data_IF_767377786629
#
_entry.id   IF_767377786629
#
_cell.length_a   1.000
_cell.length_b   1.000
_cell.length_c   1.000
_cell.angle_alpha   90.00
_cell.angle_beta   90.00
_cell.angle_gamma   90.00
#
_symmetry.space_group_name_H-M   'P 1'
#
loop_
_entity.id
_entity.type
_entity.pdbx_description
1 polymer ?
#
# COMPACT_ATOMS: atom_id res chain seq x y z
N UNK A 1 -54.97 -37.94 24.52
CA UNK A 1 -53.81 -37.41 24.47
C UNK A 1 -53.05 -36.60 23.40
N UNK A 2 -53.43 -35.47 23.20
CA UNK A 2 -52.18 -34.69 22.07
C UNK A 2 -51.21 -34.35 22.66
N UNK A 3 -50.08 -34.86 21.73
CA UNK A 3 -48.45 -34.29 21.34
C UNK A 3 -48.28 -33.08 20.57
N UNK A 4 -47.53 -32.27 21.12
CA UNK A 4 -47.70 -30.98 20.67
C UNK A 4 -46.02 -31.28 19.70
N UNK A 5 -46.41 -30.44 18.28
CA UNK A 5 -45.69 -30.86 17.24
C UNK A 5 -44.49 -29.77 17.55
N UNK A 6 -43.44 -29.96 18.02
CA UNK A 6 -41.85 -28.93 17.71
C UNK A 6 -41.48 -28.88 16.81
N UNK A 7 -41.38 -28.25 15.77
CA UNK A 7 -40.75 -28.30 14.66
C UNK A 7 -40.04 -26.86 14.67
N UNK A 8 -38.46 -26.99 15.36
CA UNK A 8 -37.33 -26.47 15.42
C UNK A 8 -36.53 -26.87 13.85
N UNK A 9 -37.04 -25.67 13.24
CA UNK A 9 -36.56 -24.94 11.74
C UNK A 9 -35.16 -24.18 12.13
N UNK A 10 -34.46 -25.18 11.92
CA UNK A 10 -32.92 -24.80 11.67
C UNK A 10 -32.58 -23.85 10.73
N UNK A 11 -33.07 -22.58 10.71
CA UNK A 11 -32.32 -21.38 9.52
C UNK A 11 -30.78 -21.41 9.67
N UNK A 12 -30.48 -22.28 8.54
CA UNK A 12 -28.79 -21.87 8.29
C UNK A 12 -29.25 -20.65 7.27
N UNK A 13 -29.04 -19.69 8.07
CA UNK A 13 -28.83 -18.08 6.99
C UNK A 13 -27.49 -18.43 6.37
N UNK A 14 -27.34 -18.96 5.26
CA UNK A 14 -26.12 -18.45 4.23
C UNK A 14 -26.38 -16.73 4.31
N UNK A 15 -25.71 -15.99 4.54
CA UNK A 15 -25.44 -14.56 4.49
C UNK A 15 -24.19 -14.41 2.88
N UNK A 16 -25.65 -15.18 1.75
CA UNK A 16 -24.90 -14.36 0.69
C UNK A 16 -25.05 -12.97 0.07
N UNK A 17 -23.64 -12.44 0.27
CA UNK A 17 -23.50 -10.79 -0.01
C UNK A 17 -24.18 -10.72 -0.89
N UNK A 18 -25.60 -9.92 -0.77
CA UNK A 18 -26.27 -9.79 -2.34
C UNK A 18 -25.29 -8.64 -2.99
N UNK A 19 -24.58 -8.50 -4.03
CA UNK A 19 -24.08 -7.22 -5.02
C UNK A 19 -25.43 -6.23 -4.76
N UNK A 20 -26.14 -6.15 -4.83
CA UNK A 20 -27.22 -5.15 -4.41
C UNK A 20 -27.34 -4.60 -3.50
N UNK A 21 -26.82 -4.94 -2.43
CA UNK A 21 -26.59 -4.06 -1.15
C UNK A 21 -25.06 -2.61 -0.96
N UNK A 22 -24.32 -2.65 -2.28
CA UNK A 22 -23.55 -1.45 -2.25
C UNK A 22 -24.06 -0.53 -2.77
N UNK A 23 -24.98 0.20 -2.63
CA UNK A 23 -25.50 1.10 -2.61
C UNK A 23 -24.88 2.55 -2.36
N UNK A 24 -24.11 2.96 -2.73
CA UNK A 24 -23.20 4.07 -2.57
C UNK A 24 -24.05 5.16 -2.10
N UNK A 25 -24.46 5.15 -0.41
CA UNK A 25 -25.44 6.04 0.21
C UNK A 25 -24.01 7.23 0.34
N UNK A 26 -24.61 8.37 0.52
CA UNK A 26 -24.07 9.58 0.45
C UNK A 26 -23.04 9.40 1.75
N UNK A 27 -23.40 8.98 2.47
CA UNK A 27 -22.76 8.96 3.89
C UNK A 27 -21.01 8.03 3.20
N UNK A 28 -21.66 6.95 2.56
CA UNK A 28 -20.59 5.88 2.53
C UNK A 28 -19.16 6.55 1.25
N UNK A 29 -20.40 7.48 0.53
CA UNK A 29 -19.33 8.50 -0.42
C UNK A 29 -18.28 9.24 -0.15
N UNK A 30 -19.01 9.82 0.84
CA UNK A 30 -18.35 10.91 2.06
C UNK A 30 -17.36 10.12 2.72
N UNK A 31 -17.14 9.34 2.81
CA UNK A 31 -16.27 8.22 4.02
C UNK A 31 -15.20 7.69 3.37
N UNK A 32 -15.33 7.46 2.05
CA UNK A 32 -14.38 7.13 1.01
C UNK A 32 -13.66 8.32 -0.06
N UNK A 33 -14.04 9.81 0.21
CA UNK A 33 -13.97 10.56 -0.48
C UNK A 33 -12.55 10.75 -0.78
N UNK A 34 -11.35 10.50 -0.13
CA UNK A 34 -10.08 10.50 -0.47
C UNK A 34 -9.62 9.62 -1.42
N UNK A 35 -10.17 8.28 -1.55
CA UNK A 35 -10.07 7.64 -2.03
C UNK A 35 -10.72 7.57 -3.86
N UNK A 36 -11.91 7.81 -3.41
CA UNK A 36 -12.96 8.36 -5.04
C UNK A 36 -12.00 9.61 -5.19
N UNK A 37 -11.59 10.59 -5.00
CA UNK A 37 -10.87 11.40 -5.32
C UNK A 37 -9.36 10.45 -6.13
N UNK A 38 -8.25 9.86 -5.31
CA UNK A 38 -7.70 9.41 -6.16
C UNK A 38 -8.22 8.28 -7.23
N UNK A 39 -9.30 7.89 -7.25
CA UNK A 39 -9.57 6.98 -8.72
C UNK A 39 -10.04 7.67 -9.80
N UNK A 40 -10.73 8.93 -9.20
CA UNK A 40 -11.20 9.70 -10.42
C UNK A 40 -9.99 10.45 -11.03
N UNK A 41 -9.16 10.61 -10.16
CA UNK A 41 -7.38 10.91 -10.56
C UNK A 41 -6.82 10.19 -11.52
N UNK A 42 -6.51 8.74 -10.96
CA UNK A 42 -6.24 7.57 -12.36
C UNK A 42 -7.70 7.62 -13.66
N UNK A 43 -8.38 8.20 -13.57
CA UNK A 43 -9.42 8.20 -14.93
C UNK A 43 -9.11 9.38 -15.42
N UNK A 44 -8.84 10.36 -14.54
CA UNK A 44 -8.38 11.86 -15.57
C UNK A 44 -7.02 11.49 -15.64
N UNK A 45 -5.86 11.44 -15.79
CA UNK A 45 -5.20 10.76 -16.15
C UNK A 45 -4.65 9.53 -17.60
N UNK A 46 -5.80 9.27 -17.74
CA UNK A 46 -6.19 7.75 -18.38
C UNK A 46 -6.85 9.00 -19.54
N UNK A 47 -7.94 9.41 -19.16
CA UNK A 47 -8.76 10.50 -20.17
C UNK A 47 -8.10 11.53 -20.54
N UNK A 48 -7.43 12.14 -20.16
CA UNK A 48 -7.29 13.65 -20.60
C UNK A 48 -6.14 13.60 -21.62
N UNK A 49 -4.91 12.97 -21.25
CA UNK A 49 -4.02 12.60 -22.32
C UNK A 49 -4.29 11.92 -23.51
N UNK A 50 -5.66 11.58 -23.66
CA UNK A 50 -6.19 10.44 -24.58
C UNK A 50 -7.34 11.31 -25.62
N UNK A 51 -7.69 12.41 -25.13
CA UNK A 51 -8.84 13.74 -25.82
C UNK A 51 -8.18 14.18 -26.80
N UNK A 52 -8.57 13.64 -27.89
CA UNK A 52 -8.71 14.18 -29.68
C UNK A 52 -8.72 15.67 -29.26
N UNK A 53 -7.84 16.27 -30.35
CA UNK A 53 -8.40 17.73 -30.18
C UNK A 53 -9.86 18.00 -31.29
N UNK A 54 -10.62 17.15 -31.35
CA UNK A 54 -12.11 17.18 -32.08
C UNK A 54 -12.44 17.60 -30.47
N UNK A 55 -13.16 18.96 -30.49
CA UNK A 55 -14.01 19.72 -29.54
C UNK A 55 -15.24 20.12 -30.04
N UNK A 56 -16.03 19.75 -29.24
CA UNK A 56 -17.46 20.25 -29.50
C UNK A 56 -17.74 21.47 -28.27
N UNK A 57 -18.41 22.76 -29.23
CA UNK A 57 -18.87 23.19 -28.40
C UNK A 57 -20.51 23.61 -27.70
N UNK A 58 -20.29 23.52 -26.63
CA UNK A 58 -21.71 23.43 -25.92
C UNK A 58 -22.16 24.76 -26.54
N UNK A 59 -23.52 24.66 -27.16
CA UNK A 59 -24.63 25.29 -27.10
C UNK A 59 -25.02 26.88 -26.44
N UNK A 60 -24.88 28.16 -26.25
CA UNK A 60 -25.02 28.83 -25.32
C UNK A 60 -23.43 29.33 -24.02
N UNK A 61 -22.73 28.00 -24.47
CA UNK A 61 -21.26 28.97 -23.39
C UNK A 61 -19.94 28.86 -24.17
N UNK A 62 -18.97 29.65 -24.02
CA UNK A 62 -17.66 29.94 -24.64
C UNK A 62 -16.78 28.49 -24.79
N UNK A 63 -17.45 27.62 -23.94
CA UNK A 63 -16.17 26.27 -23.17
C UNK A 63 -16.35 25.07 -24.57
N UNK A 64 -15.12 25.27 -24.63
CA UNK A 64 -15.09 23.97 -25.56
C UNK A 64 -14.86 22.46 -24.78
N UNK A 65 -15.68 21.35 -25.60
CA UNK A 65 -15.90 19.87 -24.19
C UNK A 65 -14.98 19.05 -25.12
N UNK A 66 -13.78 18.76 -25.17
CA UNK A 66 -13.49 18.05 -25.87
C UNK A 66 -14.17 16.10 -25.93
N UNK A 67 -13.90 15.64 -27.18
CA UNK A 67 -14.67 14.60 -27.75
C UNK A 67 -13.59 13.54 -27.54
N UNK A 68 -14.31 12.14 -27.00
CA UNK A 68 -13.34 11.33 -26.72
C UNK A 68 -13.31 10.54 -28.26
N UNK A 69 -12.70 10.47 -28.78
CA UNK A 69 -12.48 10.09 -30.74
C UNK A 69 -11.79 9.23 -30.54
N UNK A 70 -11.92 7.72 -30.42
CA UNK A 70 -11.57 6.91 -30.46
C UNK A 70 -10.74 6.37 -32.05
N UNK A 71 -9.28 7.00 -32.46
CA UNK A 71 -9.21 7.06 -33.76
C UNK A 71 -7.63 7.02 -33.91
N UNK A 72 -7.11 6.66 -34.79
CA UNK A 72 -5.63 7.15 -35.31
C UNK A 72 -4.43 8.00 -35.02
N UNK A 73 -5.19 9.58 -34.07
CA UNK A 73 -4.75 10.33 -33.88
C UNK A 73 -4.31 10.54 -32.37
N UNK A 74 -3.53 9.59 -31.93
CA UNK A 74 -2.82 9.71 -30.21
C UNK A 74 -1.69 11.31 -30.43
N UNK A 75 -2.57 12.46 -30.53
CA UNK A 75 -1.87 12.97 -30.17
C UNK A 75 -1.84 13.80 -29.05
N UNK A 76 -1.23 12.65 -27.92
CA UNK A 76 -1.48 12.79 -26.85
C UNK A 76 -0.76 14.82 -25.97
N UNK A 77 -1.42 15.33 -25.22
CA UNK A 77 -0.91 16.60 -25.32
C UNK A 77 0.66 16.74 -25.49
N UNK A 78 0.61 17.49 -25.96
CA UNK A 78 2.41 17.88 -26.12
C UNK A 78 3.68 18.30 -25.10
N UNK A 79 2.41 18.09 -23.85
CA UNK A 79 2.95 18.58 -22.32
C UNK A 79 3.34 17.47 -21.42
N UNK A 80 4.80 17.00 -21.22
CA UNK A 80 5.22 15.91 -20.68
C UNK A 80 4.74 16.38 -19.22
N UNK A 81 4.76 17.25 -18.90
CA UNK A 81 4.58 17.53 -17.81
C UNK A 81 2.59 17.14 -17.18
N UNK A 82 1.71 17.26 -17.91
CA UNK A 82 0.47 17.17 -17.66
C UNK A 82 0.03 16.32 -16.69
N UNK A 83 0.54 14.50 -16.91
CA UNK A 83 0.54 13.17 -15.86
C UNK A 83 1.00 13.24 -14.31
N UNK A 84 2.29 14.30 -14.65
CA UNK A 84 2.43 15.17 -12.84
C UNK A 84 1.58 15.48 -12.05
N UNK A 85 1.17 16.90 -13.11
CA UNK A 85 0.11 18.18 -12.38
C UNK A 85 -0.95 17.35 -11.57
N UNK A 86 -1.42 16.40 -12.87
CA UNK A 86 -2.99 15.69 -12.19
C UNK A 86 -2.79 14.98 -11.51
N UNK A 87 -1.66 14.08 -11.10
CA UNK A 87 -1.19 13.48 -10.11
C UNK A 87 -0.81 14.42 -8.64
N UNK A 88 -0.35 15.06 -9.02
CA UNK A 88 -0.33 16.18 -7.80
C UNK A 88 -1.11 16.73 -7.15
N UNK A 89 -1.97 16.96 -8.23
CA UNK A 89 -3.40 18.20 -7.83
C UNK A 89 -4.50 16.90 -7.40
N UNK A 90 -4.41 15.53 -7.64
CA UNK A 90 -5.08 14.52 -6.96
C UNK A 90 -4.97 14.09 -5.70
N UNK A 91 -3.66 14.51 -5.25
CA UNK A 91 -3.19 13.85 -4.03
C UNK A 91 -3.01 15.06 -3.42
N UNK A 92 -3.33 16.53 -3.68
CA UNK A 92 -3.77 16.90 -3.00
C UNK A 92 -4.74 17.68 -2.39
N UNK A 93 -5.83 16.99 -3.42
CA UNK A 93 -7.33 17.36 -3.18
C UNK A 93 -7.32 16.07 -2.10
N UNK A 94 -6.78 14.99 -2.48
CA UNK A 94 -7.44 13.86 -1.36
C UNK A 94 -6.51 14.20 -0.30
N UNK A 95 -5.49 14.57 -0.29
CA UNK A 95 -4.73 15.23 1.56
C UNK A 95 -5.50 16.09 1.83
N UNK A 96 -5.88 16.95 1.40
CA UNK A 96 -7.09 17.83 1.66
C UNK A 96 -8.12 17.16 2.59
N UNK A 97 -9.01 16.67 1.89
CA UNK A 97 -10.02 15.61 1.52
C UNK A 97 -9.93 14.85 2.89
N UNK A 98 -9.03 14.29 3.29
CA UNK A 98 -8.15 13.53 4.36
C UNK A 98 -8.21 14.31 5.81
N UNK A 99 -7.65 15.24 5.91
CA UNK A 99 -6.93 16.02 6.77
C UNK A 99 -8.68 17.06 7.30
N UNK A 100 -9.79 17.16 6.51
CA UNK A 100 -11.26 17.69 6.66
C UNK A 100 -11.82 16.58 7.54
N UNK A 101 -11.60 15.16 7.33
CA UNK A 101 -12.51 14.13 7.42
C UNK A 101 -11.68 13.58 8.79
N UNK A 102 -10.58 14.10 9.74
CA UNK A 102 -9.57 13.39 11.02
C UNK A 102 -10.63 13.61 11.70
N UNK A 103 -11.68 13.84 12.22
CA UNK A 103 -12.55 14.30 13.28
C UNK A 103 -13.65 13.57 13.28
N UNK A 104 -14.08 13.27 11.82
CA UNK A 104 -15.46 12.54 11.73
C UNK A 104 -15.72 11.50 12.71
N UNK A 105 -17.00 10.94 12.96
CA UNK A 105 -17.59 9.91 13.05
C UNK A 105 -16.81 8.65 12.62
N UNK A 106 -16.19 7.24 13.23
CA UNK A 106 -16.19 6.38 12.93
C UNK A 106 -17.12 5.59 12.12
N UNK A 107 -17.11 5.36 10.83
CA UNK A 107 -18.26 4.68 10.17
C UNK A 107 -17.48 3.24 9.28
N UNK A 108 -18.58 2.43 9.41
CA UNK A 108 -18.37 0.92 8.41
C UNK A 108 -18.77 1.19 7.00
N UNK A 109 -18.28 0.73 6.12
CA UNK A 109 -18.30 0.09 4.87
C UNK A 109 -18.53 -1.13 4.49
N UNK A 110 -19.61 -1.49 4.12
CA UNK A 110 -19.35 -2.65 3.36
C UNK A 110 -19.18 -4.14 4.34
N UNK A 111 -19.17 -3.56 5.14
CA UNK A 111 -18.59 -4.78 6.65
C UNK A 111 -17.24 -5.02 6.65
N UNK A 112 -16.56 -5.05 5.53
CA UNK A 112 -15.16 -4.85 5.13
C UNK A 112 -14.06 -3.75 5.14
N UNK A 113 -14.62 -2.65 5.47
CA UNK A 113 -14.43 -1.28 5.67
C UNK A 113 -14.42 -0.45 6.95
N UNK A 114 -13.70 0.41 7.54
CA UNK A 114 -13.45 1.34 8.83
C UNK A 114 -13.27 1.99 8.93
N UNK A 115 -13.91 3.14 8.86
CA UNK A 115 -13.43 4.98 8.75
C UNK A 115 -13.22 4.88 9.88
N UNK A 116 -11.97 4.76 10.66
CA UNK A 116 -11.97 4.85 12.47
C UNK A 116 -10.97 6.22 12.19
N UNK A 117 -10.44 7.13 13.57
CA UNK A 117 -9.36 7.63 13.99
C UNK A 117 -7.88 7.13 13.09
N UNK A 118 -7.90 5.79 13.56
CA UNK A 118 -6.29 5.23 13.56
C UNK A 118 -6.33 5.30 11.23
N UNK A 119 -7.21 4.66 11.07
CA UNK A 119 -7.12 4.59 9.51
C UNK A 119 -7.03 6.18 8.66
N UNK A 120 -7.72 7.07 9.41
CA UNK A 120 -7.63 8.70 9.35
C UNK A 120 -6.52 8.76 9.10
N UNK A 121 -5.91 8.43 9.99
CA UNK A 121 -4.53 9.71 10.48
C UNK A 121 -3.26 8.97 9.60
N UNK A 122 -3.38 7.49 9.40
CA UNK A 122 -2.44 7.00 8.48
C UNK A 122 -2.71 7.23 6.98
N UNK A 123 -4.30 7.13 6.60
CA UNK A 123 -4.10 7.47 4.89
C UNK A 123 -3.70 8.83 4.82
N UNK A 124 -4.09 9.60 5.46
CA UNK A 124 -3.82 11.44 5.18
C UNK A 124 -2.14 11.71 5.59
N UNK A 125 -1.07 10.34 6.14
CA UNK A 125 0.36 10.19 5.99
C UNK A 125 0.63 9.43 4.71
N UNK A 126 0.05 8.39 4.57
CA UNK A 126 0.20 7.97 3.36
C UNK A 126 -0.07 8.91 1.55
N UNK A 127 -0.66 9.41 1.59
CA UNK A 127 -1.44 10.56 1.12
C UNK A 127 -0.72 11.83 0.96
N UNK A 128 0.12 12.15 1.86
CA UNK A 128 0.52 13.36 2.12
C UNK A 128 2.03 12.99 1.97
N UNK A 129 2.66 11.59 2.19
CA UNK A 129 3.78 11.14 1.78
C UNK A 129 4.14 10.42 0.19
N UNK A 130 2.97 10.53 -0.59
CA UNK A 130 2.95 10.23 -1.93
C UNK A 130 2.53 11.59 -2.90
N UNK A 131 2.30 12.78 -1.87
CA UNK A 131 1.99 14.01 -2.78
C UNK A 131 3.40 14.77 -2.64
N UNK A 132 4.55 14.39 -1.80
CA UNK A 132 5.50 15.12 -1.50
C UNK A 132 6.32 13.94 -3.25
N UNK A 133 6.48 12.64 -2.70
CA UNK A 133 6.73 11.59 -4.12
C UNK A 133 6.51 12.18 -5.52
N UNK A 134 5.47 12.96 -6.10
CA UNK A 134 4.93 13.22 -6.87
C UNK A 134 5.46 14.30 -7.19
N UNK A 135 5.27 15.25 -6.08
CA UNK A 135 6.43 16.90 -6.68
C UNK A 135 7.56 16.24 -7.18
N UNK A 136 8.38 15.65 -6.02
CA UNK A 136 9.47 15.12 -6.38
C UNK A 136 9.80 14.57 -7.76
N UNK A 137 8.90 14.27 -8.09
CA UNK A 137 8.95 13.08 -9.51
C UNK A 137 8.50 14.41 -10.50
N UNK A 138 8.19 15.99 -9.75
CA UNK A 138 8.15 16.22 -11.28
C UNK A 138 9.16 16.65 -12.13
N UNK A 139 10.54 16.40 -12.20
CA UNK A 139 10.93 16.31 -13.37
C UNK A 139 11.22 15.30 -14.58
N UNK A 140 10.74 15.35 -15.92
CA UNK A 140 10.65 14.21 -16.56
C UNK A 140 11.73 13.25 -16.23
N UNK A 141 11.14 11.90 -15.95
CA UNK A 141 12.21 10.92 -15.92
C UNK A 141 12.71 10.77 -17.57
N UNK A 142 14.60 11.11 -18.01
CA UNK A 142 14.45 10.80 -19.00
C UNK A 142 14.67 9.15 -19.27
N UNK A 143 13.73 8.74 -20.35
CA UNK A 143 14.14 7.58 -21.28
C UNK A 143 16.13 7.68 -21.64
N UNK A 144 16.77 6.60 -20.86
CA UNK A 144 18.18 7.29 -21.39
C UNK A 144 17.76 6.29 -23.12
N UNK A 145 17.57 6.69 -23.63
CA UNK A 145 17.95 6.61 -25.14
C UNK A 145 19.00 6.82 -25.29
N UNK A 146 20.19 5.45 -25.57
CA UNK A 146 21.16 5.63 -26.03
C UNK A 146 20.75 5.76 -27.55
N UNK A 147 19.93 6.78 -27.69
CA UNK A 147 19.68 7.40 -29.31
C UNK A 147 21.08 8.22 -29.44
N UNK A 148 21.94 7.55 -30.09
CA UNK A 148 23.02 8.31 -30.93
C UNK A 148 22.81 9.10 -31.22
N UNK A 149 22.43 10.85 -31.43
CA UNK A 149 22.40 11.43 -32.04
C UNK A 149 22.10 11.50 -33.40
N UNK A 150 21.24 11.02 -34.34
CA UNK A 150 21.72 10.80 -35.80
C UNK A 150 22.05 12.28 -36.36
N UNK A 151 23.21 12.52 -37.02
CA UNK A 151 23.45 14.10 -37.60
C UNK A 151 23.01 14.24 -38.91
N UNK A 152 22.29 13.66 -39.33
CA UNK A 152 21.27 13.98 -40.77
C UNK A 152 19.91 14.17 -40.86
N UNK A 153 19.63 15.16 -41.17
CA UNK A 153 18.14 15.30 -41.70
C UNK A 153 17.40 14.29 -42.08
N UNK A 154 17.26 13.32 -42.00
CA UNK A 154 16.19 12.74 -42.72
C UNK A 154 14.71 12.48 -42.21
N UNK A 155 14.08 12.15 -43.13
CA UNK A 155 12.37 11.62 -42.74
C UNK A 155 12.40 11.15 -41.52
N UNK A 156 12.84 9.53 -41.55
CA UNK A 156 13.02 8.91 -40.50
C UNK A 156 13.35 9.02 -39.30
N UNK A 157 14.11 10.09 -39.47
CA UNK A 157 14.81 10.67 -37.75
C UNK A 157 13.68 11.69 -37.52
N UNK A 158 12.70 12.22 -38.11
CA UNK A 158 11.60 12.96 -37.49
C UNK A 158 10.57 11.74 -37.14
N UNK A 159 10.45 10.75 -37.95
CA UNK A 159 9.22 9.67 -37.62
C UNK A 159 9.92 9.13 -36.22
N UNK A 160 10.81 8.96 -36.00
CA UNK A 160 11.79 8.39 -34.83
C UNK A 160 11.20 9.06 -33.46
N UNK A 161 12.14 10.19 -33.76
CA UNK A 161 11.90 11.49 -32.94
C UNK A 161 10.35 11.61 -32.22
N UNK A 162 9.32 11.86 -32.91
CA UNK A 162 8.22 11.81 -32.76
C UNK A 162 8.09 10.27 -32.10
N UNK A 163 7.74 8.98 -32.26
CA UNK A 163 7.90 8.17 -31.49
C UNK A 163 8.43 8.14 -30.37
N UNK A 164 9.74 8.58 -30.28
CA UNK A 164 10.85 8.60 -28.94
C UNK A 164 9.79 9.77 -27.85
N UNK A 165 9.26 10.75 -28.52
CA UNK A 165 8.63 11.76 -27.43
C UNK A 165 7.27 11.19 -26.79
N UNK A 166 6.44 10.43 -27.92
CA UNK A 166 5.34 9.84 -27.58
C UNK A 166 5.07 8.58 -26.49
N UNK A 167 6.61 7.54 -26.80
CA UNK A 167 6.97 7.03 -25.91
C UNK A 167 7.17 7.37 -23.98
N UNK A 168 8.14 8.58 -24.21
CA UNK A 168 7.83 9.06 -22.99
C UNK A 168 6.87 9.78 -22.29
N UNK A 169 6.27 10.45 -22.92
CA UNK A 169 4.72 10.57 -22.45
C UNK A 169 3.91 9.32 -21.99
N UNK A 170 3.69 8.45 -22.55
CA UNK A 170 3.50 7.22 -21.89
C UNK A 170 3.71 6.90 -21.09
N UNK A 171 5.16 6.81 -20.80
CA UNK A 171 5.77 6.15 -19.47
C UNK A 171 5.56 7.28 -18.33
N UNK A 172 5.10 8.06 -18.50
CA UNK A 172 5.02 9.57 -17.67
C UNK A 172 3.98 9.18 -17.06
N UNK A 173 2.52 8.65 -18.21
CA UNK A 173 1.21 8.26 -17.44
C UNK A 173 0.93 6.90 -16.63
N UNK A 174 1.82 6.02 -16.88
CA UNK A 174 1.76 4.46 -16.39
C UNK A 174 2.85 4.93 -14.99
N UNK A 175 3.56 5.96 -14.61
CA UNK A 175 4.38 6.10 -13.64
C UNK A 175 3.28 6.36 -12.67
N UNK A 176 2.63 7.46 -13.42
CA UNK A 176 1.72 7.95 -11.84
C UNK A 176 0.46 7.58 -11.79
N UNK A 177 -0.48 6.64 -12.78
CA UNK A 177 -1.28 6.05 -12.17
C UNK A 177 -0.92 4.60 -11.40
N UNK A 178 0.50 4.16 -11.30
CA UNK A 178 0.86 3.09 -10.44
C UNK A 178 0.83 3.90 -8.88
N UNK A 179 1.72 5.08 -9.56
CA UNK A 179 1.83 5.88 -7.77
C UNK A 179 0.11 6.09 -7.15
N UNK A 180 -0.86 6.31 -7.68
CA UNK A 180 -2.05 6.58 -7.10
C UNK A 180 -2.39 5.30 -6.49
N UNK A 181 -2.00 4.28 -7.68
CA UNK A 181 -2.71 2.79 -7.11
C UNK A 181 -2.11 2.23 -5.93
N UNK A 182 -0.71 2.89 -5.62
CA UNK A 182 0.25 3.20 -4.48
C UNK A 182 -0.83 3.71 -3.25
N UNK A 183 -1.21 4.70 -3.85
CA UNK A 183 -2.32 4.88 -2.20
C UNK A 183 -3.23 4.62 -2.14
N UNK A 184 -4.01 4.40 -3.08
CA UNK A 184 -5.18 3.97 -3.17
C UNK A 184 -5.32 2.31 -2.33
N UNK A 185 -4.13 1.47 -2.36
CA UNK A 185 -4.01 0.27 -1.90
C UNK A 185 -3.48 0.40 -0.50
N UNK A 186 -2.46 1.35 0.09
CA UNK A 186 -2.63 1.33 1.41
C UNK A 186 -3.51 2.76 2.02
N UNK A 187 -4.13 3.35 1.58
CA UNK A 187 -5.53 3.99 2.13
C UNK A 187 -6.62 2.99 2.70
N UNK A 188 -7.03 2.09 1.40
CA UNK A 188 -7.90 1.23 1.71
C UNK A 188 -7.29 0.47 2.52
N UNK A 189 -6.21 -0.59 2.84
CA UNK A 189 -5.44 -1.28 3.70
C UNK A 189 -5.60 -0.76 5.13
N UNK A 190 -5.45 0.57 5.33
CA UNK A 190 -5.16 1.21 6.81
C UNK A 190 -7.03 1.18 7.17
N UNK A 191 -7.76 0.86 5.84
CA UNK A 191 -9.25 0.76 7.02
C UNK A 191 -9.97 -0.53 6.52
N UNK A 192 -9.14 -1.52 6.40
CA UNK A 192 -9.23 -2.75 6.70
C UNK A 192 -9.65 -3.27 7.59
N UNK A 193 -11.23 -4.14 7.80
CA UNK A 193 -11.03 -4.79 9.28
C UNK A 193 -11.61 -6.09 8.57
N UNK A 194 -11.30 -6.81 7.49
CA UNK A 194 -11.19 -8.19 7.39
C UNK A 194 -9.59 -8.51 6.58
N UNK A 195 -9.08 -9.21 7.26
CA UNK A 195 -7.65 -9.86 6.70
C UNK A 195 -7.84 -10.30 5.48
N UNK A 196 -8.55 -10.66 5.09
CA UNK A 196 -8.39 -10.80 2.96
C UNK A 196 -8.04 -9.57 2.49
N UNK A 197 -9.02 -8.68 2.38
CA UNK A 197 -9.51 -7.25 2.48
C UNK A 197 -8.06 -6.61 2.27
N UNK A 198 -7.28 -6.74 3.64
CA UNK A 198 -6.05 -6.00 4.26
C UNK A 198 -5.19 -6.72 3.15
N UNK A 199 -4.87 -7.99 3.09
CA UNK A 199 -4.35 -8.15 1.86
C UNK A 199 -4.21 -8.10 0.77
N UNK A 200 -5.50 -8.16 -0.40
CA UNK A 200 -5.60 -7.27 -1.28
C UNK A 200 -5.24 -6.41 -1.23
N UNK A 201 -5.56 -5.53 -0.37
CA UNK A 201 -4.98 -3.78 -0.59
C UNK A 201 -3.44 -3.77 -0.60
N UNK A 202 -2.78 -4.91 0.48
CA UNK A 202 -1.11 -4.59 0.58
C UNK A 202 -0.69 -5.14 -1.01
N UNK A 203 -1.50 -6.41 -1.23
CA UNK A 203 -0.51 -6.31 -2.62
C UNK A 203 -1.07 -5.49 -4.04
N UNK A 204 -2.30 -5.09 -3.75
CA UNK A 204 -2.48 -3.70 -4.71
C UNK A 204 -1.30 -2.31 -4.71
N UNK A 205 -0.74 -2.04 -3.47
CA UNK A 205 0.17 -1.18 -3.72
C UNK A 205 1.11 -1.77 -3.81
N UNK A 206 1.80 -3.15 -3.51
CA UNK A 206 3.22 -3.90 -3.99
C UNK A 206 3.29 -3.97 -5.32
N UNK A 207 2.36 -4.67 -6.23
CA UNK A 207 2.77 -5.04 -7.22
C UNK A 207 3.12 -3.44 -8.00
N UNK A 208 2.41 -2.07 -7.57
CA UNK A 208 2.33 -0.90 -7.82
C UNK A 208 3.88 -0.89 -7.95
N UNK A 209 4.37 -0.91 -6.27
CA UNK A 209 5.61 -0.67 -6.01
C UNK A 209 7.14 -1.57 -6.93
N UNK A 210 6.69 -2.98 -6.92
CA UNK A 210 7.82 -3.56 -7.71
C UNK A 210 8.04 -3.24 -9.38
N UNK A 211 6.66 -2.41 -10.05
CA UNK A 211 6.97 -2.03 -11.10
C UNK A 211 7.09 -0.87 -10.99
N UNK A 212 7.15 -0.03 -9.96
CA UNK A 212 7.82 1.46 -9.89
C UNK A 212 9.28 1.17 -9.47
N UNK A 213 9.49 0.38 -8.81
CA UNK A 213 11.71 -0.41 -8.58
C UNK A 213 11.85 -0.19 -10.02
N UNK A 214 11.33 -0.97 -10.84
CA UNK A 214 11.66 -1.44 -12.28
C UNK A 214 11.69 -0.13 -13.26
N UNK A 215 11.02 0.43 -12.69
CA UNK A 215 10.73 1.74 -13.81
C UNK A 215 11.95 1.86 -14.85
N UNK A 216 12.88 1.78 -14.55
CA UNK A 216 13.79 2.66 -14.98
C UNK A 216 15.06 0.94 -15.55
N UNK A 217 14.07 0.32 -16.14
CA UNK A 217 14.28 -0.51 -16.79
C UNK A 217 15.66 -1.49 -17.86
N UNK A 218 16.01 -0.02 -18.60
CA UNK A 218 17.06 0.24 -19.39
C UNK A 218 18.37 0.53 -18.53
N UNK A 219 18.45 0.93 -17.88
CA UNK A 219 19.38 0.95 -16.54
C UNK A 219 19.53 -0.59 -15.68
N UNK A 220 20.72 -1.45 -16.20
CA UNK A 220 20.87 -2.68 -16.05
C UNK A 220 20.65 -2.61 -14.11
N UNK A 221 20.93 -1.85 -13.23
CA UNK A 221 20.95 -1.63 -11.66
C UNK A 221 18.95 -2.05 -11.88
N UNK A 222 18.45 -1.01 -12.22
CA UNK A 222 17.10 -1.01 -12.24
C UNK A 222 16.17 -2.08 -12.73
N UNK A 223 16.62 -2.77 -13.67
CA UNK A 223 15.70 -4.14 -13.82
C UNK A 223 16.23 -5.40 -12.78
N UNK A 224 17.43 -5.11 -12.64
CA UNK A 224 17.78 -6.25 -11.55
C UNK A 224 17.09 -5.88 -10.27
N UNK A 225 17.08 -4.61 -9.73
CA UNK A 225 16.58 -4.49 -8.41
C UNK A 225 15.10 -5.03 -8.08
N UNK A 226 14.64 -4.51 -9.52
CA UNK A 226 12.85 -4.95 -9.57
C UNK A 226 12.91 -6.16 -9.38
N UNK A 227 13.50 -6.90 -10.32
CA UNK A 227 13.38 -8.46 -10.38
C UNK A 227 13.32 -9.11 -9.29
N UNK A 228 14.47 -8.64 -8.54
CA UNK A 228 14.36 -9.30 -7.09
C UNK A 228 13.49 -8.86 -6.15
N UNK A 229 13.04 -7.53 -6.22
CA UNK A 229 12.10 -6.82 -5.52
C UNK A 229 10.82 -7.58 -5.37
N UNK A 230 10.80 -8.30 -6.34
CA UNK A 230 9.60 -8.74 -6.95
C UNK A 230 9.48 -10.40 -6.82
N UNK A 231 10.42 -11.27 -7.42
CA UNK A 231 10.70 -12.65 -7.18
C UNK A 231 10.13 -12.64 -5.25
N UNK A 232 11.23 -11.95 -4.41
CA UNK A 232 11.41 -12.14 -2.98
C UNK A 232 9.66 -11.75 -2.40
N UNK A 233 9.51 -10.77 -2.90
CA UNK A 233 8.33 -10.33 -2.47
C UNK A 233 6.87 -11.06 -2.66
N UNK A 234 6.86 -11.59 -3.73
CA UNK A 234 6.15 -12.56 -4.42
C UNK A 234 5.88 -13.52 -3.55
N UNK A 235 7.55 -14.31 -3.13
CA UNK A 235 7.15 -15.58 -2.58
C UNK A 235 6.89 -15.22 -0.93
N UNK A 236 7.28 -14.27 -0.37
CA UNK A 236 6.29 -14.12 0.85
C UNK A 236 4.96 -13.53 0.94
N UNK A 237 4.73 -13.00 -0.54
CA UNK A 237 3.13 -13.07 0.10
C UNK A 237 2.54 -14.35 -0.20
N UNK A 238 2.61 -15.27 -0.66
CA UNK A 238 2.09 -16.12 -1.23
C UNK A 238 2.18 -17.21 0.19
N UNK A 239 3.60 -17.20 0.83
CA UNK A 239 3.45 -17.83 2.30
C UNK A 239 3.13 -17.20 3.27
N UNK A 240 2.42 -15.69 3.33
CA UNK A 240 1.28 -14.74 3.89
C UNK A 240 -0.22 -15.18 3.59
N UNK A 241 -0.65 -15.40 2.22
CA UNK A 241 -1.68 -15.94 2.18
C UNK A 241 -2.18 -17.49 2.30
N UNK A 242 -0.99 -17.87 2.38
CA UNK A 242 -0.97 -19.60 2.80
C UNK A 242 -1.28 -19.53 4.26
N UNK A 243 -0.42 -18.73 4.98
CA UNK A 243 -0.70 -18.38 6.50
C UNK A 243 -2.50 -17.85 6.67
N UNK A 244 -2.88 -16.87 6.11
CA UNK A 244 -4.33 -16.41 6.15
C UNK A 244 -5.26 -17.77 6.01
N UNK A 245 -5.26 -18.58 4.97
CA UNK A 245 -5.92 -19.74 4.30
C UNK A 245 -5.40 -20.66 6.02
N UNK A 246 -4.46 -20.84 6.52
CA UNK A 246 -4.81 -21.80 7.82
C UNK A 246 -5.83 -20.90 9.34
N UNK A 247 -5.27 -19.69 8.65
CA UNK A 247 -6.54 -18.59 9.60
C UNK A 247 -8.06 -18.93 9.77
N UNK A 248 -8.12 -18.65 8.23
CA UNK A 248 -9.26 -19.43 7.72
C UNK A 248 -9.92 -20.81 8.22
N UNK A 249 -9.13 -21.52 8.09
CA UNK A 249 -9.54 -23.12 8.47
C UNK A 249 -9.84 -23.63 9.85
N UNK A 250 -8.61 -21.99 10.37
CA UNK A 250 -9.27 -22.47 11.70
C UNK A 250 -10.03 -21.64 12.90
N UNK A 251 -10.63 -20.22 11.89
CA UNK A 251 -11.91 -19.45 12.62
C UNK A 251 -13.08 -19.78 11.66
N UNK A 252 -12.92 -20.11 10.51
CA UNK A 252 -13.97 -19.73 9.61
C UNK A 252 -14.59 -18.81 9.20
N UNK A 253 -13.65 -17.50 9.94
CA UNK A 253 -13.81 -15.94 9.09
C UNK A 253 -12.98 -15.46 9.16
N UNK A 254 -12.72 -14.27 8.58
CA UNK A 254 -11.45 -13.38 8.23
C UNK A 254 -11.58 -12.17 8.76
N UNK A 255 -12.80 -12.02 9.44
CA UNK A 255 -12.89 -10.41 10.08
C UNK A 255 -11.79 -10.72 11.40
N UNK A 256 -11.30 -9.41 11.37
CA UNK A 256 -10.50 -9.41 12.42
C UNK A 256 -11.12 -9.30 13.40
N UNK A 257 -12.31 -8.96 13.97
CA UNK A 257 -12.86 -9.18 15.23
C UNK A 257 -13.54 -10.67 15.68
N UNK A 258 -13.67 -11.09 14.54
CA UNK A 258 -14.20 -12.49 14.64
C UNK A 258 -13.14 -13.67 14.85
N UNK A 259 -11.85 -13.16 14.06
CA UNK A 259 -10.59 -13.99 14.51
C UNK A 259 -10.35 -13.49 16.32
N UNK A 260 -10.15 -12.38 16.50
CA UNK A 260 -9.80 -11.47 17.97
C UNK A 260 -10.92 -12.60 18.86
N UNK A 261 -11.98 -12.69 18.84
CA UNK A 261 -12.86 -13.34 20.15
C UNK A 261 -12.43 -14.70 20.03
N UNK A 262 -12.45 -15.71 18.86
CA UNK A 262 -11.59 -17.01 18.81
C UNK A 262 -10.70 -16.92 19.40
N UNK A 263 -9.96 -16.03 19.13
CA UNK A 263 -7.91 -16.06 19.70
C UNK A 263 -7.77 -16.21 21.36
N UNK A 264 -9.15 -14.77 21.94
CA UNK A 264 -9.89 -15.11 23.64
C UNK A 264 -10.15 -16.38 24.09
N UNK A 265 -10.35 -16.62 23.41
CA UNK A 265 -11.66 -18.27 23.60
C UNK A 265 -10.37 -18.91 23.53
N UNK A 266 -9.54 -18.94 23.23
CA UNK A 266 -8.80 -20.04 22.76
C UNK A 266 -8.35 -20.65 24.19
N UNK A 267 -7.82 -22.23 24.37
CA UNK A 267 -7.33 -22.49 25.36
C UNK A 267 -5.90 -23.31 25.48
N UNK A 268 -5.26 -22.94 25.20
CA UNK A 268 -3.55 -23.57 24.74
C UNK A 268 -3.31 -22.57 23.98
N UNK A 269 -2.73 -23.46 22.94
CA UNK A 269 -2.08 -22.92 21.58
C UNK A 269 -2.51 -23.95 20.42
N UNK A 270 -3.35 -23.28 19.73
CA UNK A 270 -3.93 -24.15 18.56
C UNK A 270 -2.93 -24.16 17.46
N UNK A 271 -2.50 -25.34 17.02
CA UNK A 271 -1.59 -25.22 15.88
C UNK A 271 -1.61 -24.81 14.35
N UNK A 272 -3.08 -24.57 14.16
CA UNK A 272 -3.25 -23.79 12.92
C UNK A 272 -3.09 -22.54 13.23
N UNK A 273 -3.87 -21.83 13.90
CA UNK A 273 -3.91 -20.46 14.64
C UNK A 273 -2.36 -20.05 14.84
N UNK A 274 -1.41 -20.57 15.00
CA UNK A 274 -0.14 -20.16 15.69
C UNK A 274 0.90 -20.22 14.27
N UNK A 275 0.41 -21.65 13.30
CA UNK A 275 1.25 -21.50 11.95
C UNK A 275 0.37 -20.91 10.93
N UNK A 276 -0.50 -20.25 11.18
CA UNK A 276 -1.02 -19.24 10.50
C UNK A 276 -0.71 -18.13 10.79
N UNK A 277 -0.35 -17.14 11.42
CA UNK A 277 0.39 -15.92 12.10
C UNK A 277 1.71 -16.07 11.72
N UNK A 278 2.10 -17.06 12.09
CA UNK A 278 3.83 -17.38 11.74
C UNK A 278 3.91 -16.65 10.11
N UNK A 279 3.42 -17.77 9.16
CA UNK A 279 3.36 -17.54 8.06
C UNK A 279 2.85 -16.20 7.57
N UNK A 280 1.97 -15.52 8.22
CA UNK A 280 1.58 -14.18 7.94
C UNK A 280 2.97 -13.03 8.53
N UNK A 281 3.30 -13.03 9.49
CA UNK A 281 4.75 -12.45 9.98
C UNK A 281 5.70 -12.40 8.62
N UNK A 282 6.18 -13.46 8.02
CA UNK A 282 7.17 -13.63 6.76
C UNK A 282 6.50 -12.73 6.02
N UNK A 283 5.41 -12.66 5.54
CA UNK A 283 4.99 -11.38 4.66
C UNK A 283 5.15 -9.85 5.14
N UNK A 284 4.61 -9.74 6.29
CA UNK A 284 4.74 -8.28 6.87
C UNK A 284 6.37 -8.57 7.13
N UNK A 285 6.74 -9.47 8.03
CA UNK A 285 8.39 -9.14 8.09
C UNK A 285 8.96 -8.21 6.74
N UNK A 286 8.55 -9.13 5.65
CA UNK A 286 8.95 -8.61 4.46
C UNK A 286 8.80 -7.22 3.82
N UNK A 287 7.61 -6.42 4.38
CA UNK A 287 7.20 -5.38 4.03
C UNK A 287 7.82 -4.26 5.33
N UNK A 288 8.01 -4.73 6.46
CA UNK A 288 8.76 -3.83 7.20
C UNK A 288 10.23 -4.22 6.90
N UNK A 289 10.84 -4.74 6.38
CA UNK A 289 12.22 -5.15 5.69
C UNK A 289 12.61 -5.77 7.30
N UNK A 290 12.13 -6.43 8.33
CA UNK A 290 13.05 -7.00 9.12
C UNK A 290 13.57 -8.32 9.01
N UNK A 291 14.66 -8.70 9.61
CA UNK A 291 15.50 -9.72 9.14
C UNK A 291 14.67 -10.99 9.69
N UNK A 292 15.42 -12.11 8.80
CA UNK A 292 16.02 -12.42 7.43
C UNK A 292 15.61 -11.97 6.47
N UNK A 293 13.91 -11.04 6.22
CA UNK A 293 13.51 -10.94 5.25
C UNK A 293 13.79 -9.43 4.25
N UNK A 294 14.70 -8.94 4.82
CA UNK A 294 15.12 -7.52 4.48
C UNK A 294 15.84 -7.75 3.32
N UNK A 295 16.67 -9.04 2.83
CA UNK A 295 17.39 -8.85 1.69
C UNK A 295 17.19 -8.45 0.31
N UNK A 296 15.97 -8.00 -0.34
CA UNK A 296 15.52 -7.25 -1.34
C UNK A 296 16.02 -5.87 -1.30
N UNK A 297 15.63 -5.06 0.26
CA UNK A 297 15.39 -3.97 0.51
C UNK A 297 16.51 -2.96 -0.14
N UNK A 298 17.79 -3.42 0.33
CA UNK A 298 19.05 -2.87 0.03
C UNK A 298 19.19 -2.11 -1.40
N UNK A 299 18.80 -3.94 -2.32
CA UNK A 299 18.77 -3.43 -3.61
C UNK A 299 17.85 -2.72 -4.30
N UNK A 300 16.72 -3.38 -3.80
CA UNK A 300 15.29 -2.02 -4.12
C UNK A 300 15.86 -0.50 -4.09
N UNK A 301 15.93 -0.09 -3.25
CA UNK A 301 16.25 0.98 -2.62
C UNK A 301 17.44 1.53 -3.92
N UNK A 302 18.27 0.90 -3.57
CA UNK A 302 19.44 1.38 -4.79
C UNK A 302 19.63 1.75 -6.42
N UNK A 303 18.90 0.77 -6.50
CA UNK A 303 18.13 0.65 -8.40
C UNK A 303 17.02 1.90 -8.69
N UNK A 304 15.62 1.94 -7.83
CA UNK A 304 14.77 2.66 -7.83
C UNK A 304 15.38 4.38 -7.75
N UNK A 305 14.43 5.17 -8.89
CA UNK A 305 14.54 6.51 -8.58
C UNK A 305 14.80 6.87 -7.37
N UNK A 306 15.55 8.62 -7.02
CA UNK A 306 15.23 8.58 -5.63
C UNK A 306 13.56 9.04 -4.78
N UNK A 307 13.27 9.51 -5.68
CA UNK A 307 11.52 9.28 -5.10
C UNK A 307 11.10 8.56 -4.58
N UNK A 308 10.98 7.13 -5.64
CA UNK A 308 10.82 6.20 -5.33
C UNK A 308 11.66 5.06 -3.67
N UNK A 309 12.91 5.67 -3.92
CA UNK A 309 13.34 4.70 -2.89
C UNK A 309 12.70 5.72 -1.53
N UNK A 310 12.92 6.59 -1.29
CA UNK A 310 11.99 7.63 -0.20
C UNK A 310 10.61 6.75 -0.36
N UNK A 311 9.45 6.76 -0.77
CA UNK A 311 8.41 5.91 -1.05
C UNK A 311 8.71 4.65 0.21
N UNK A 312 9.36 3.92 -0.59
CA UNK A 312 10.10 2.51 0.23
C UNK A 312 10.35 2.78 1.68
N UNK A 313 11.22 3.78 2.38
CA UNK A 313 11.49 3.92 3.08
C UNK A 313 11.22 4.54 3.95
N UNK A 314 9.53 5.28 4.26
CA UNK A 314 8.59 5.76 4.35
C UNK A 314 7.26 5.37 4.49
N UNK A 315 6.43 5.80 3.45
CA UNK A 315 4.88 5.47 3.55
C UNK A 315 4.85 3.44 3.37
N UNK A 316 5.69 3.17 2.27
CA UNK A 316 5.36 1.62 2.43
C UNK A 316 6.23 0.70 3.29
N UNK A 317 6.96 1.47 4.18
CA UNK A 317 7.48 0.52 5.15
C UNK A 317 6.02 0.77 6.53
N UNK A 318 5.94 2.27 6.37
CA UNK A 318 4.62 2.50 7.24
C UNK A 318 3.40 1.59 7.73
N UNK A 319 2.91 1.26 5.99
CA UNK A 319 2.17 0.20 5.22
C UNK A 319 2.47 -0.74 5.96
N UNK A 320 3.24 -1.37 6.10
CA UNK A 320 3.92 -2.95 6.98
C UNK A 320 3.29 -2.69 8.06
N UNK A 321 4.03 -1.66 9.04
CA UNK A 321 3.67 -1.73 10.32
C UNK A 321 2.30 -1.45 10.43
N UNK A 322 0.92 -0.64 10.21
CA UNK A 322 0.11 -0.34 9.99
C UNK A 322 -0.84 -1.65 9.74
N UNK A 323 -0.33 -2.54 8.99
CA UNK A 323 -1.04 -3.84 8.35
C UNK A 323 -0.69 -5.10 10.26
N UNK A 324 0.93 -5.33 10.88
CA UNK A 324 1.18 -5.80 11.60
C UNK A 324 0.34 -5.05 12.78
N UNK A 325 0.32 -3.80 13.30
CA UNK A 325 -0.80 -3.23 14.17
C UNK A 325 -2.00 -3.93 14.23
N UNK A 326 -2.60 -3.44 12.94
CA UNK A 326 -4.45 -4.19 12.56
C UNK A 326 -4.51 -5.58 12.63
N UNK A 327 -3.34 -6.78 12.86
CA UNK A 327 -3.04 -8.01 13.03
C UNK A 327 -2.45 -8.68 14.18
N UNK A 328 -1.48 -8.37 14.44
CA UNK A 328 -0.76 -8.72 16.14
C UNK A 328 -1.57 -7.68 17.10
N UNK A 329 -1.77 -6.74 16.95
CA UNK A 329 -2.36 -5.94 18.73
C UNK A 329 -3.73 -6.54 18.35
N UNK A 330 -4.27 -6.32 17.39
CA UNK A 330 -6.06 -6.46 17.75
C UNK A 330 -6.35 -8.37 17.79
N UNK A 331 -5.67 -9.26 17.22
CA UNK A 331 -6.05 -10.61 17.61
C UNK A 331 -5.33 -10.78 18.34
N UNK A 332 -4.22 -10.40 19.15
CA UNK A 332 -3.50 -11.33 20.22
C UNK A 332 -3.38 -10.34 21.60
N UNK A 333 -3.22 -9.17 21.59
CA UNK A 333 -3.08 -8.14 22.92
C UNK A 333 -4.16 -8.73 23.73
N UNK A 334 -6.01 -8.69 23.17
CA UNK A 334 -6.87 -9.05 24.45
C UNK A 334 -6.15 -9.79 25.90
N UNK A 335 -5.70 -10.65 25.20
CA UNK A 335 -5.13 -12.05 26.61
C UNK A 335 -4.00 -11.87 26.56
N UNK A 336 -3.14 -11.73 27.63
CA UNK A 336 -1.64 -11.09 28.20
C UNK A 336 -1.26 -12.84 28.55
N UNK A 337 -2.21 -13.76 28.56
CA UNK A 337 -1.68 -15.68 28.92
C UNK A 337 -0.17 -15.87 28.35
N UNK A 338 -0.72 -17.11 27.54
CA UNK A 338 0.50 -18.31 27.58
C UNK A 338 1.02 -17.86 26.03
N UNK A 339 0.32 -16.76 25.40
CA UNK A 339 0.71 -16.43 23.98
C UNK A 339 1.62 -15.59 23.66
N UNK A 340 2.14 -14.63 25.05
CA UNK A 340 3.07 -13.77 24.71
C UNK A 340 4.51 -14.40 24.09
N UNK A 341 4.75 -15.72 23.47
CA UNK A 341 5.94 -16.04 23.09
C UNK A 341 6.00 -15.28 21.89
N UNK A 342 4.68 -14.71 20.66
CA UNK A 342 4.89 -14.48 19.50
C UNK A 342 5.36 -12.78 20.15
N UNK A 343 5.77 -12.59 21.18
CA UNK A 343 6.22 -11.23 21.36
C UNK A 343 7.44 -11.37 21.55
N UNK A 344 7.50 -12.39 22.17
CA UNK A 344 9.29 -12.78 22.49
C UNK A 344 9.54 -13.48 20.84
N UNK A 345 9.12 -13.78 19.98
CA UNK A 345 10.20 -13.74 18.69
C UNK A 345 10.33 -12.94 17.97
N UNK A 346 8.97 -11.88 18.21
CA UNK A 346 9.28 -10.50 17.36
C UNK A 346 10.47 -9.67 18.28
N UNK A 347 10.75 -9.90 19.35
CA UNK A 347 12.02 -9.20 20.24
C UNK A 347 13.60 -9.80 19.46
N UNK A 348 13.55 -10.90 19.77
CA UNK A 348 14.60 -11.72 18.95
C UNK A 348 14.65 -11.17 17.24
N UNK A 349 13.53 -11.13 16.47
CA UNK A 349 13.75 -10.73 15.21
C UNK A 349 14.03 -9.14 15.52
N UNK A 350 13.28 -8.87 16.48
CA UNK A 350 13.69 -6.71 15.90
C UNK A 350 15.63 -6.63 16.71
N UNK A 351 16.07 -7.73 17.93
CA UNK A 351 17.30 -7.02 18.12
C UNK A 351 18.22 -7.93 16.78
N UNK A 352 17.87 -9.03 16.24
CA UNK A 352 18.56 -9.48 14.73
C UNK A 352 18.43 -8.47 14.10
N UNK A 353 17.45 -7.68 13.56
CA UNK A 353 16.87 -6.75 12.33
C UNK A 353 18.18 -5.53 13.04
N UNK A 354 18.07 -4.94 14.10
CA UNK A 354 19.06 -3.43 14.69
C UNK A 354 19.99 -3.83 14.28
N UNK A 355 20.72 -5.05 14.65
CA UNK A 355 21.85 -5.66 14.89
C UNK A 355 22.81 -5.26 13.64
N UNK A 356 21.90 -6.03 12.63
CA UNK A 356 22.00 -6.78 10.86
C UNK A 356 22.41 -5.09 10.40
N UNK A 357 20.98 -4.13 10.58
CA UNK A 357 20.86 -2.79 9.77
C UNK A 357 22.01 -1.94 10.13
N UNK A 358 21.90 -2.11 11.57
CA UNK A 358 23.18 -0.89 11.66
C UNK A 358 24.98 -1.29 11.39
N UNK A 359 25.44 -2.82 11.55
CA UNK A 359 26.57 -3.18 10.92
C UNK A 359 26.77 -3.01 9.88
N UNK A 360 25.41 -3.37 8.80
CA UNK A 360 25.88 -3.46 7.51
C UNK A 360 25.43 -1.99 6.81
N UNK A 361 24.88 -1.01 7.27
CA UNK A 361 25.15 0.51 7.49
C UNK A 361 26.19 0.78 7.38
N UNK A 362 26.80 0.71 8.13
CA UNK A 362 28.51 1.38 8.55
C UNK A 362 29.49 0.91 7.55
N UNK A 363 29.09 -0.02 6.98
CA UNK A 363 30.24 -1.13 5.40
C UNK A 363 29.46 -0.82 4.59
N UNK A 364 28.49 -0.37 3.75
CA UNK A 364 28.10 0.50 2.79
C UNK A 364 28.81 1.44 2.48
N UNK A 365 29.29 1.27 0.89
CA UNK A 365 30.17 2.70 0.16
C UNK A 365 29.22 3.47 -0.61
N UNK A 366 27.97 2.38 -0.86
CA UNK A 366 26.60 3.31 -1.62
C UNK A 366 25.55 4.34 -0.60
N UNK A 367 25.33 5.11 -0.75
CA UNK A 367 24.50 6.23 0.06
C UNK A 367 22.70 5.62 0.10
N UNK A 368 22.24 4.99 -0.95
CA UNK A 368 21.13 4.88 -1.39
C UNK A 368 21.14 3.59 -0.16
N UNK A 369 22.30 2.50 -0.64
CA UNK A 369 21.95 1.09 0.35
C UNK A 369 22.54 1.45 1.65
N UNK A 370 23.13 2.39 1.86
CA UNK A 370 23.25 2.63 3.75
C UNK A 370 21.86 3.20 4.09
N UNK A 371 21.36 3.93 3.60
CA UNK A 371 19.90 4.92 4.00
C UNK A 371 18.65 3.41 4.08
N UNK A 372 19.00 2.49 3.01
CA UNK A 372 18.01 1.15 3.22
C UNK A 372 18.80 0.35 4.57
N UNK A 373 19.75 0.00 4.76
CA UNK A 373 20.19 -0.59 5.93
C UNK A 373 19.96 0.34 7.30
N UNK A 374 19.87 1.63 7.13
CA UNK A 374 19.42 1.84 8.28
C UNK A 374 18.00 2.19 8.43
N UNK A 375 17.10 2.45 7.33
CA UNK A 375 15.81 2.28 7.57
C UNK A 375 15.60 0.49 7.96
N UNK A 376 16.44 -0.33 7.05
CA UNK A 376 15.92 -1.88 8.27
C UNK A 376 16.23 -1.53 9.60
N UNK A 377 17.37 -1.13 10.26
CA UNK A 377 18.01 -0.78 11.94
C UNK A 377 16.16 -0.16 12.30
N UNK A 378 15.82 1.32 11.70
CA UNK A 378 14.87 1.63 12.36
C UNK A 378 13.75 0.94 12.91
N UNK A 379 13.15 -0.28 11.49
CA UNK A 379 12.22 -1.29 12.10
C UNK A 379 12.55 -2.36 13.04
N UNK A 380 13.87 -2.50 13.31
CA UNK A 380 14.12 -3.18 14.18
C UNK A 380 13.80 -2.25 15.79
N UNK A 381 13.83 -1.38 15.82
CA UNK A 381 13.46 -0.52 16.59
C UNK A 381 11.83 -0.32 17.19
N UNK A 382 11.30 -0.28 15.92
CA UNK A 382 9.40 -0.40 16.10
C UNK A 382 9.60 -1.72 16.53
N UNK A 383 10.03 -2.58 15.97
CA UNK A 383 9.22 -3.94 16.20
C UNK A 383 9.60 -4.61 17.43
N UNK A 384 10.68 -4.03 18.14
CA UNK A 384 10.94 -3.69 19.25
C UNK A 384 10.59 -3.37 20.64
N UNK A 385 9.54 -1.88 20.23
CA UNK A 385 8.40 -1.64 20.69
C UNK A 385 7.04 -2.03 21.07
N UNK A 386 6.89 -2.98 19.62
CA UNK A 386 5.55 -3.76 19.60
C UNK A 386 5.75 -5.27 20.21
N UNK A 387 6.97 -5.61 20.42
CA UNK A 387 7.29 -6.61 20.84
C UNK A 387 6.80 -6.46 22.74
N UNK A 388 7.05 -5.35 23.30
CA UNK A 388 6.95 -4.78 24.45
C UNK A 388 5.25 -4.52 25.13
N UNK A 389 4.76 -3.68 24.15
CA UNK A 389 2.97 -3.94 24.01
C UNK A 389 2.35 -5.52 23.83
N UNK A 390 3.12 -6.40 23.18
CA UNK A 390 2.67 -7.72 23.45
C UNK A 390 2.79 -8.39 25.20
N UNK A 391 3.84 -7.92 25.53
CA UNK A 391 4.31 -9.07 26.54
C UNK A 391 3.61 -8.58 27.70
N UNK A 392 2.84 -7.70 27.80
CA UNK A 392 1.62 -7.31 29.06
C UNK A 392 2.64 -6.29 29.92
N UNK A 393 4.34 -6.41 29.95
CA UNK A 393 4.84 -5.44 31.45
C UNK A 393 4.07 -3.70 30.85
N UNK A 394 3.61 -3.23 29.43
CA UNK A 394 3.53 -1.99 29.67
C UNK A 394 2.36 -1.19 30.40
N UNK A 395 1.71 -2.62 31.03
CA UNK A 395 0.05 -2.06 30.93
C UNK A 395 -0.64 -1.12 29.89
N UNK A 396 -1.90 -0.72 30.24
CA UNK A 396 -2.92 -0.15 29.63
C UNK A 396 -1.96 1.07 29.15
N UNK A 397 -1.53 2.23 29.88
CA UNK A 397 -1.00 3.56 29.76
C UNK A 397 0.09 3.35 28.85
N UNK A 398 1.15 2.21 29.02
CA UNK A 398 2.53 2.07 28.41
C UNK A 398 2.13 1.77 26.93
N UNK A 399 1.26 0.74 26.73
CA UNK A 399 0.90 0.35 25.43
C UNK A 399 0.45 1.55 24.67
N UNK A 400 -0.38 2.46 25.34
CA UNK A 400 -0.82 3.48 24.74
C UNK A 400 0.32 4.74 24.20
N UNK A 401 0.84 4.79 24.86
CA UNK A 401 2.62 5.46 24.74
C UNK A 401 3.41 5.29 23.90
N UNK A 402 3.37 3.38 23.71
CA UNK A 402 4.35 2.61 22.78
C UNK A 402 3.27 3.25 21.16
N UNK A 403 2.42 2.73 21.17
CA UNK A 403 1.80 3.27 19.44
C UNK A 403 1.57 4.86 19.55
N UNK A 404 2.07 5.25 20.39
CA UNK A 404 2.02 6.87 19.72
C UNK A 404 3.71 7.39 19.70
N UNK A 405 4.18 6.97 20.12
CA UNK A 405 5.95 6.66 19.78
C UNK A 405 6.38 6.23 18.69
N UNK A 406 5.52 5.18 18.26
CA UNK A 406 5.48 4.06 16.92
C UNK A 406 5.05 4.95 15.90
N UNK A 407 3.94 5.54 15.85
CA UNK A 407 3.28 6.56 15.03
C UNK A 407 4.09 8.25 14.87
N UNK A 408 4.27 8.48 15.91
CA UNK A 408 5.98 9.43 15.66
C UNK A 408 6.63 9.39 14.59
N UNK A 409 7.00 8.30 14.87
CA UNK A 409 8.30 7.62 14.48
C UNK A 409 8.64 7.54 12.95
N UNK A 410 7.10 6.74 12.77
CA UNK A 410 6.54 6.58 11.77
C UNK A 410 6.26 7.90 10.60
N UNK A 411 6.18 9.16 11.28
CA UNK A 411 5.56 9.97 11.14
C UNK A 411 7.19 11.11 10.41
N UNK A 412 7.99 11.02 11.12
CA UNK A 412 8.74 11.93 10.84
C UNK A 412 10.31 10.92 10.28
N UNK A 413 10.00 9.04 9.52
CA UNK A 413 10.69 9.02 8.78
C UNK A 413 10.66 9.37 7.49
#
# INVERSE_FOLDING_TARGET
ARVPNSSHGVRGGESMISLGQLTLDSDTAFTLLPELVMLAGVLAIILIPNLGDASFRLPLTKLRVPILVGGSRFEATNDPRLPNRIATLTFSVAFAASLLMIDSSSEEVGGILRSDAFSRLFSAMFIGALLLVSAASAHRIPAKHNARVPTDQDSETIASRKISVLMDNRRQVDFHILLIMVGLGMSLMAMSTNLFMLVVCIELASLSTYVLVAFHKEEDVGGEAGAKYFIVGSAASAVGIYGMSLLYLWSGDLALESLATKWSEMEGIDPFAAFGVGLMMVAFGFKVSAAPFHLAAPDAYSGASSPISGLLATASKAMGFVALFRVLVMITVPDYGEQAFWFMMLAIIAVITMTWGNLAALTSENPKRMLAYSSVAHAGYMLAAISVVGSGLAGEEGTRLILIAITFHLAVL
#
